data_IF_540212946344
#
_entry.id   IF_540212946344
#
_cell.length_a   1.000
_cell.length_b   1.000
_cell.length_c   1.000
_cell.angle_alpha   90.00
_cell.angle_beta   90.00
_cell.angle_gamma   90.00
#
_symmetry.space_group_name_H-M   'P 1'
#
loop_
_entity.id
_entity.type
_entity.pdbx_description
1 polymer ?
#
# COMPACT_ATOMS: atom_id res chain seq x y z
N UNK A 1 -0.98 -9.02 5.90
CA UNK A 1 -1.93 -7.50 5.80
C UNK A 1 -2.85 -7.55 5.17
N UNK A 2 -4.14 -7.28 5.25
CA UNK A 2 -5.00 -7.15 3.94
C UNK A 2 -5.08 -5.76 3.25
N UNK A 3 -5.49 -5.20 2.27
CA UNK A 3 -5.73 -4.21 1.72
C UNK A 3 -7.17 -3.64 1.92
N UNK A 4 -7.67 -2.30 0.73
CA UNK A 4 -8.86 -1.80 1.16
C UNK A 4 -10.23 -2.49 0.66
N UNK A 5 -9.65 -3.69 0.06
CA UNK A 5 -10.71 -4.93 -0.40
C UNK A 5 -10.87 -6.38 0.36
N UNK A 6 -10.28 -5.97 1.48
CA UNK A 6 -9.83 -7.20 2.59
C UNK A 6 -9.11 -8.45 1.50
N UNK A 7 -8.41 -7.82 0.58
CA UNK A 7 -7.00 -8.86 -0.11
C UNK A 7 -5.89 -9.38 0.43
N UNK A 8 -5.39 -10.03 0.56
CA UNK A 8 -4.40 -10.15 1.32
C UNK A 8 -3.14 -9.64 0.32
N UNK A 9 -1.86 -8.76 1.10
CA UNK A 9 -1.03 -8.21 0.59
C UNK A 9 0.26 -9.08 1.09
N UNK A 10 1.15 -9.62 -0.19
CA UNK A 10 2.48 -9.99 0.16
C UNK A 10 3.33 -9.39 -0.05
N UNK A 11 4.77 -8.95 0.14
CA UNK A 11 6.17 -8.17 -0.64
C UNK A 11 5.92 -9.04 -2.18
N UNK A 12 6.14 -7.74 -2.96
CA UNK A 12 6.60 -8.46 -4.20
C UNK A 12 4.80 -8.13 -4.95
N UNK A 13 3.72 -8.03 -4.09
CA UNK A 13 2.44 -7.37 -5.04
C UNK A 13 2.29 -5.95 -5.54
N UNK A 14 1.85 -6.17 -6.85
CA UNK A 14 1.64 -5.08 -7.16
C UNK A 14 0.09 -4.01 -6.97
N UNK A 15 0.26 -3.18 -6.68
CA UNK A 15 -0.46 -2.38 -5.80
C UNK A 15 -0.83 -0.96 -6.64
N UNK A 16 -2.12 -0.32 -6.44
CA UNK A 16 -2.27 1.01 -6.63
C UNK A 16 -2.32 1.59 -4.90
N UNK A 17 -1.78 2.98 -4.68
CA UNK A 17 -1.68 3.64 -3.63
C UNK A 17 -2.23 5.04 -3.54
N UNK A 18 -2.60 5.38 -2.45
CA UNK A 18 -2.34 6.81 -2.28
C UNK A 18 -0.85 7.42 -1.83
N UNK A 19 -0.44 7.99 -2.69
CA UNK A 19 0.47 8.69 -2.45
C UNK A 19 -0.04 10.24 -2.04
N UNK A 20 1.10 11.33 -1.27
CA UNK A 20 0.91 12.33 -1.09
C UNK A 20 -0.24 12.81 0.26
N UNK A 21 -0.46 14.43 0.26
CA UNK A 21 -1.47 14.42 1.26
C UNK A 21 -2.25 15.65 0.76
N UNK A 22 -3.12 15.77 1.56
CA UNK A 22 -4.33 16.60 1.25
C UNK A 22 -4.47 16.87 -0.22
N UNK A 23 -4.56 18.01 -0.81
CA UNK A 23 -5.17 18.39 -2.04
C UNK A 23 -4.22 17.71 -3.22
N UNK A 24 -3.25 17.45 -2.20
CA UNK A 24 -1.20 17.10 -2.85
C UNK A 24 -1.59 15.37 -3.43
N UNK A 25 -2.89 14.96 -2.43
CA UNK A 25 -2.87 13.63 -2.72
C UNK A 25 -2.82 12.75 -3.77
N UNK A 26 -3.09 12.05 -4.83
CA UNK A 26 -2.95 11.34 -6.25
C UNK A 26 -2.63 9.44 -6.06
N UNK A 27 -3.30 8.71 -6.71
CA UNK A 27 -3.23 7.43 -7.05
C UNK A 27 -1.74 7.16 -7.55
N UNK A 28 -1.27 6.35 -7.18
CA UNK A 28 0.71 5.62 -8.01
C UNK A 28 -0.18 4.24 -8.16
N UNK A 29 1.09 3.34 -8.63
CA UNK A 29 0.87 1.96 -8.64
C UNK A 29 2.43 2.10 -8.06
N UNK A 30 2.87 0.49 -7.60
CA UNK A 30 4.26 0.03 -7.14
C UNK A 30 4.08 -0.75 -6.95
N UNK A 31 5.32 -2.13 -6.28
CA UNK A 31 5.24 -2.81 -5.98
C UNK A 31 5.22 -3.09 -4.01
N UNK A 32 4.92 -3.75 -3.30
CA UNK A 32 4.99 -4.02 -2.38
C UNK A 32 6.36 -4.68 -1.66
N UNK A 33 7.09 -3.24 -0.89
CA UNK A 33 8.33 -3.98 -0.61
C UNK A 33 8.95 -4.49 0.84
N UNK A 34 7.83 -3.80 1.49
CA UNK A 34 7.94 -4.24 3.29
C UNK A 34 6.50 -4.28 3.86
N UNK A 35 6.23 -5.36 4.81
CA UNK A 35 5.17 -4.99 5.38
C UNK A 35 5.42 -5.02 7.04
N UNK A 36 4.69 -4.17 7.51
CA UNK A 36 5.67 -3.86 9.14
C UNK A 36 4.71 -5.20 9.52
N UNK A 37 5.04 -5.04 11.11
CA UNK A 37 4.51 -6.23 12.06
C UNK A 37 3.57 -6.03 12.47
N UNK A 38 2.98 -4.20 12.46
CA UNK A 38 1.22 -4.28 13.42
C UNK A 38 0.50 -4.74 12.00
N UNK A 39 0.74 -5.21 10.63
CA UNK A 39 -0.07 -5.85 9.83
C UNK A 39 -0.92 -4.87 9.19
N UNK A 40 -0.52 -3.49 9.22
CA UNK A 40 -1.40 -2.55 9.04
C UNK A 40 -1.03 -1.50 8.50
N UNK A 41 0.23 -1.29 7.88
CA UNK A 41 1.09 -0.61 7.22
C UNK A 41 1.99 -1.16 6.36
N UNK A 42 2.60 -0.70 5.22
CA UNK A 42 3.65 -1.22 4.26
C UNK A 42 4.24 0.14 3.78
N UNK A 43 5.09 -0.61 2.94
CA UNK A 43 6.18 0.15 2.38
C UNK A 43 5.99 -0.13 0.48
N UNK A 44 5.77 0.79 -0.65
CA UNK A 44 5.95 0.53 -1.80
C UNK A 44 6.60 1.52 -2.39
N UNK A 45 7.69 0.64 -2.79
CA UNK A 45 8.75 1.01 -3.84
C UNK A 45 9.12 2.41 -2.79
N UNK A 46 9.61 1.99 -1.68
CA UNK A 46 10.29 3.11 -1.08
C UNK A 46 9.27 4.28 -0.24
N UNK A 47 8.25 3.99 -0.32
CA UNK A 47 7.36 5.09 -0.03
C UNK A 47 6.60 4.29 1.52
N UNK A 48 6.81 4.50 2.49
CA UNK A 48 6.93 4.30 4.22
C UNK A 48 5.35 4.42 4.56
N UNK A 49 5.39 3.46 5.70
CA UNK A 49 3.98 4.00 5.86
C UNK A 49 2.95 4.06 5.40
N UNK A 50 2.45 3.28 4.53
CA UNK A 50 1.15 3.20 3.58
C UNK A 50 0.36 2.46 4.27
N UNK A 51 -1.14 2.84 4.81
CA UNK A 51 -1.93 1.95 5.59
C UNK A 51 -3.09 0.98 4.92
N UNK A 52 -3.61 -0.06 5.42
CA UNK A 52 -3.97 -0.48 4.80
C UNK A 52 -5.18 -0.28 3.84
N UNK A 53 -6.05 0.92 4.43
CA UNK A 53 -7.05 1.47 3.60
C UNK A 53 -6.70 1.77 2.43
N UNK A 54 -4.98 2.33 2.78
CA UNK A 54 -4.84 3.14 1.07
C UNK A 54 -3.93 2.77 -0.35
N UNK A 55 -4.35 1.11 0.01
CA UNK A 55 -3.59 0.73 -0.59
C UNK A 55 -4.19 -0.89 -1.00
N UNK A 56 -4.70 -0.67 -2.19
CA UNK A 56 -5.58 -2.13 -3.18
C UNK A 56 -4.45 -2.50 -4.07
N UNK A 57 -4.71 -4.16 -3.75
CA UNK A 57 -3.94 -4.86 -4.77
C UNK A 57 -4.31 -5.07 -5.89
N UNK A 58 -3.21 -4.64 -6.93
CA UNK A 58 -3.44 -5.21 -8.82
C UNK A 58 -3.65 -6.50 -8.77
N UNK A 59 -4.64 -7.07 -9.59
CA UNK A 59 -4.39 -8.41 -10.02
C UNK A 59 -4.55 -8.84 -11.72
#
# INVERSE_FOLDING_TARGET
MKDCKGNELKVGDSVVYVHGKNSNACLATGNVTKIYSNHKECSVDGNAHIYNFRVMKLD
#
